data_IF_239580074047
#
_entry.id   IF_239580074047
#
_cell.length_a   1.000
_cell.length_b   1.000
_cell.length_c   1.000
_cell.angle_alpha   90.00
_cell.angle_beta   90.00
_cell.angle_gamma   90.00
#
_symmetry.space_group_name_H-M   'P 1'
#
loop_
_entity.id
_entity.type
_entity.pdbx_description
1 polymer ?
#
# COMPACT_ATOMS: atom_id res chain seq x y z
N UNK A 1 -2.64 10.16 -20.02
CA UNK A 1 -1.35 9.42 -19.13
C UNK A 1 -1.26 7.97 -18.73
N UNK A 2 -0.83 7.35 -19.77
CA UNK A 2 -0.80 5.96 -19.44
C UNK A 2 -0.62 5.46 -17.91
N UNK A 3 -1.42 3.98 -17.74
CA UNK A 3 -1.72 3.62 -16.26
C UNK A 3 -0.37 2.79 -16.45
N UNK A 4 1.03 2.44 -17.23
CA UNK A 4 1.94 1.68 -17.50
C UNK A 4 2.84 2.49 -16.07
N UNK A 5 2.83 2.09 -14.97
CA UNK A 5 3.82 1.41 -14.08
C UNK A 5 3.97 0.13 -14.04
N UNK A 6 4.21 -0.81 -14.56
CA UNK A 6 4.02 -1.87 -14.74
C UNK A 6 5.67 -2.50 -14.09
N UNK A 7 4.98 -2.27 -12.30
CA UNK A 7 6.38 -2.51 -11.31
C UNK A 7 7.11 -3.55 -11.92
N UNK A 8 8.25 -3.73 -11.79
CA UNK A 8 9.68 -5.00 -11.24
C UNK A 8 8.63 -5.55 -10.13
N UNK A 9 7.73 -6.30 -10.15
CA UNK A 9 7.20 -6.92 -8.77
C UNK A 9 7.83 -8.27 -8.79
N UNK A 10 7.82 -9.01 -8.06
CA UNK A 10 8.14 -10.43 -7.65
C UNK A 10 6.70 -11.16 -7.92
N UNK A 11 6.67 -12.90 -8.67
CA UNK A 11 5.59 -12.97 -8.53
C UNK A 11 4.58 -13.90 -7.07
N UNK A 12 5.58 -13.51 -6.34
CA UNK A 12 4.76 -13.85 -4.92
C UNK A 12 3.87 -12.02 -4.66
N UNK A 13 4.22 -11.16 -4.85
CA UNK A 13 3.97 -9.96 -5.14
C UNK A 13 2.65 -9.58 -5.43
N UNK A 14 2.77 -10.03 -6.78
CA UNK A 14 1.63 -10.04 -7.40
C UNK A 14 0.22 -10.88 -7.26
N UNK A 15 0.76 -12.03 -6.59
CA UNK A 15 -0.08 -12.66 -6.15
C UNK A 15 -1.19 -11.75 -4.58
N UNK A 16 -0.16 -11.55 -4.14
CA UNK A 16 -0.81 -10.69 -3.14
C UNK A 16 -1.31 -9.07 -3.45
N UNK A 17 -0.99 -8.50 -3.75
CA UNK A 17 -1.54 -7.15 -4.46
C UNK A 17 -2.65 -8.09 -5.00
N UNK A 18 -3.55 -8.77 -5.74
CA UNK A 18 -4.24 -9.38 -6.11
C UNK A 18 -5.24 -9.83 -4.99
N UNK A 19 -4.61 -10.34 -3.83
CA UNK A 19 -5.56 -11.03 -3.13
C UNK A 19 -6.08 -9.50 -1.98
N UNK A 20 -5.05 -8.24 -1.88
CA UNK A 20 -5.49 -6.89 -0.93
C UNK A 20 -6.66 -6.50 -1.71
N UNK A 21 -6.48 -6.15 -3.22
CA UNK A 21 -7.65 -5.21 -4.15
C UNK A 21 -8.96 -6.36 -4.08
N UNK A 22 -8.98 -7.66 -3.79
CA UNK A 22 -10.15 -8.53 -3.68
C UNK A 22 -10.69 -8.95 -2.42
N UNK A 23 -10.23 -8.71 -1.36
CA UNK A 23 -10.59 -8.06 0.24
C UNK A 23 -10.82 -6.69 -0.02
N UNK A 24 -10.62 -6.06 -0.15
CA UNK A 24 -11.37 -4.61 -0.10
C UNK A 24 -12.02 -4.56 -0.77
N UNK A 25 -12.44 -5.01 -2.02
CA UNK A 25 -13.74 -5.34 -3.04
C UNK A 25 -14.58 -6.06 -1.90
N UNK A 26 -13.93 -7.18 -1.75
CA UNK A 26 -15.42 -7.86 -1.09
C UNK A 26 -15.54 -7.11 0.44
N UNK A 27 -15.01 -6.77 1.56
CA UNK A 27 -15.00 -6.47 2.34
C UNK A 27 -15.92 -5.00 2.30
N UNK A 28 -15.56 -3.91 1.24
CA UNK A 28 -16.26 -2.50 1.39
C UNK A 28 -16.42 -2.45 0.21
N UNK A 29 -16.71 -2.89 -0.97
CA UNK A 29 -17.28 -2.38 -1.97
C UNK A 29 -16.35 -1.56 -3.21
N UNK A 30 -14.87 -1.50 -2.76
CA UNK A 30 -14.39 -0.53 -3.37
C UNK A 30 -12.86 -1.02 -3.99
N UNK A 31 -12.71 -0.47 -5.19
CA UNK A 31 -11.62 -1.01 -6.04
C UNK A 31 -10.20 0.34 -5.71
N UNK A 32 -9.35 -0.64 -5.04
CA UNK A 32 -7.90 0.16 -4.92
C UNK A 32 -7.11 0.19 -5.88
N UNK A 33 -6.04 0.89 -5.60
CA UNK A 33 -5.01 1.06 -6.77
C UNK A 33 -3.62 -0.02 -6.64
N UNK A 34 -3.01 -0.14 -7.24
CA UNK A 34 -1.87 -1.04 -6.65
C UNK A 34 -1.03 -0.21 -6.52
N UNK A 35 -0.57 1.22 -6.70
CA UNK A 35 -0.20 2.24 -6.28
C UNK A 35 -0.36 2.54 -4.80
N UNK A 36 -1.29 2.94 -4.52
CA UNK A 36 -1.87 2.99 -3.21
C UNK A 36 -1.41 1.98 -2.53
N UNK A 37 -1.68 0.15 -2.82
CA UNK A 37 -1.06 -0.97 -1.95
C UNK A 37 0.45 -0.36 -1.64
N UNK A 38 0.97 0.06 -2.62
CA UNK A 38 3.01 0.32 -2.98
C UNK A 38 3.07 1.38 -2.05
N UNK A 39 2.20 2.12 -1.29
CA UNK A 39 2.18 3.61 -1.17
C UNK A 39 1.95 3.40 0.99
N UNK A 40 1.02 3.21 0.83
CA UNK A 40 0.39 2.10 2.04
C UNK A 40 1.90 1.28 2.89
N UNK A 41 2.18 0.03 2.46
CA UNK A 41 3.07 -1.06 2.78
C UNK A 41 4.29 -0.04 3.07
N UNK A 42 4.92 0.68 1.86
CA UNK A 42 5.89 1.91 2.64
C UNK A 42 5.71 2.43 3.57
N UNK A 43 4.50 2.92 3.85
CA UNK A 43 4.60 3.92 4.91
C UNK A 43 4.08 3.12 6.16
N UNK A 44 3.88 2.03 6.03
CA UNK A 44 3.39 1.18 7.46
C UNK A 44 5.03 0.81 7.81
N UNK A 45 5.83 -0.29 6.89
CA UNK A 45 7.11 -0.37 6.88
C UNK A 45 8.08 0.78 7.24
N UNK A 46 7.28 1.67 7.25
CA UNK A 46 8.12 2.83 7.84
C UNK A 46 8.70 3.40 9.26
N UNK A 47 7.26 2.88 9.61
CA UNK A 47 6.60 3.38 11.22
C UNK A 47 7.10 2.14 12.14
N UNK A 48 7.24 0.64 11.36
CA UNK A 48 7.15 -0.01 13.07
C UNK A 48 9.26 -0.21 12.78
N UNK A 49 9.89 0.94 12.22
CA UNK A 49 11.22 1.13 12.87
C UNK A 49 11.63 2.14 12.78
N UNK A 50 11.95 2.76 14.51
CA UNK A 50 12.72 3.10 15.18
C UNK A 50 14.20 3.43 14.72
N UNK A 51 14.13 4.37 13.49
CA UNK A 51 15.70 4.21 12.80
C UNK A 51 15.68 5.88 13.65
N UNK A 52 16.83 5.46 14.83
CA UNK A 52 17.67 6.70 15.20
C UNK A 52 17.88 7.73 14.54
N UNK A 53 18.07 7.63 13.18
CA UNK A 53 18.82 9.06 12.45
C UNK A 53 17.78 9.55 11.36
N UNK A 54 16.93 10.48 12.19
CA UNK A 54 16.14 11.05 11.74
C UNK A 54 16.15 11.66 10.25
N UNK A 55 16.42 11.21 9.23
CA UNK A 55 16.57 11.84 8.20
C UNK A 55 15.25 12.45 7.30
N UNK A 56 15.09 13.77 7.99
CA UNK A 56 14.30 15.17 7.52
C UNK A 56 14.09 15.00 5.95
N UNK A 57 13.92 13.72 4.92
CA UNK A 57 13.07 13.31 3.86
C UNK A 57 11.72 13.57 4.01
N UNK A 58 11.07 14.64 3.73
CA UNK A 58 9.42 15.17 3.58
C UNK A 58 9.31 14.13 2.82
N UNK A 59 8.38 12.93 3.04
CA UNK A 59 7.75 11.92 2.00
C UNK A 59 7.28 12.97 0.90
N UNK A 60 7.52 12.39 -0.16
CA UNK A 60 7.70 13.99 -1.56
C UNK A 60 5.75 13.68 -1.47
N UNK A 61 4.98 14.98 -1.56
CA UNK A 61 3.97 15.34 -1.87
C UNK A 61 2.86 14.72 -2.90
N UNK A 62 2.88 12.94 -2.71
CA UNK A 62 2.33 12.03 -3.73
C UNK A 62 0.81 12.37 -2.86
N UNK A 63 0.17 12.84 -3.98
CA UNK A 63 -1.36 12.54 -3.82
C UNK A 63 -1.68 11.91 -3.26
N UNK A 64 -2.28 12.65 -1.58
CA UNK A 64 -2.70 11.61 -0.50
C UNK A 64 -3.92 10.80 -0.81
N UNK A 65 -3.52 9.66 -1.04
CA UNK A 65 -4.71 8.75 -0.65
C UNK A 65 -5.88 9.00 0.07
N UNK A 66 -6.97 8.93 -0.28
CA UNK A 66 -8.24 9.12 0.52
C UNK A 66 -7.61 8.31 1.70
N UNK A 67 -7.74 9.03 2.71
CA UNK A 67 -7.84 8.03 4.56
C UNK A 67 -8.74 6.94 4.38
N UNK A 68 -9.38 6.59 3.88
CA UNK A 68 -10.32 5.69 3.54
C UNK A 68 -9.81 4.58 3.11
N UNK A 69 -9.13 4.97 1.69
CA UNK A 69 -8.79 3.88 0.85
C UNK A 69 -6.87 3.11 1.85
N UNK A 70 -6.36 4.38 2.41
CA UNK A 70 -5.55 3.92 3.12
C UNK A 70 -6.07 2.88 4.41
N UNK A 71 -7.07 3.04 4.92
CA UNK A 71 -7.54 1.92 6.18
C UNK A 71 -8.13 0.74 6.14
N UNK A 72 -8.65 0.79 4.40
CA UNK A 72 -8.50 -0.50 3.60
C UNK A 72 -8.03 -1.15 3.55
N UNK A 73 -6.65 -0.97 2.74
CA UNK A 73 -5.37 -1.21 2.70
C UNK A 73 -4.83 -1.89 3.47
N UNK A 74 -4.38 -1.11 4.80
CA UNK A 74 -3.90 -1.32 6.16
C UNK A 74 -4.48 -2.69 6.93
N UNK A 75 -5.97 -2.72 6.82
CA UNK A 75 -6.73 -4.03 7.73
C UNK A 75 -6.55 -5.00 6.59
N UNK A 76 -6.57 -5.51 5.16
CA UNK A 76 -5.79 -5.79 4.90
C UNK A 76 -4.78 -6.35 4.57
N UNK A 77 -3.66 -5.62 4.80
CA UNK A 77 -2.06 -5.76 4.79
C UNK A 77 -1.95 -6.29 6.17
N UNK A 78 -2.74 -5.99 7.24
CA UNK A 78 -2.93 -6.71 8.66
C UNK A 78 -3.20 -8.19 8.90
N UNK A 79 -4.52 -8.58 8.16
CA UNK A 79 -4.99 -9.75 7.71
C UNK A 79 -4.64 -10.65 6.86
N UNK A 80 -3.48 -10.18 5.78
CA UNK A 80 -2.42 -11.03 5.61
C UNK A 80 -1.16 -11.37 6.09
N UNK A 81 -1.02 -10.55 7.25
CA UNK A 81 0.16 -10.33 7.87
C UNK A 81 1.24 -9.77 7.28
N UNK A 82 1.23 -9.19 6.43
CA UNK A 82 2.38 -8.40 5.36
C UNK A 82 2.77 -7.20 6.06
N UNK A 83 2.38 -6.66 7.35
CA UNK A 83 2.97 -5.72 8.38
C UNK A 83 2.58 -6.83 9.66
#
# INVERSE_FOLDING_TARGET
>A
MESDEESNYTPQEKATYSKIKEYVKDKYGVNVHTSYIAQVKRMCCLDMGENYNKSKKEIPEVKQCPQENVEYIKDALRYFRLI
#
